data_IF_685099614620
#
_entry.id   IF_685099614620
#
_cell.length_a   1.000
_cell.length_b   1.000
_cell.length_c   1.000
_cell.angle_alpha   90.00
_cell.angle_beta   90.00
_cell.angle_gamma   90.00
#
_symmetry.space_group_name_H-M   'P 1'
#
loop_
_entity.id
_entity.type
_entity.pdbx_description
1 polymer ?
#
# COMPACT_ATOMS: atom_id res chain seq x y z
N UNK A 1 -7.91 -15.50 26.50
CA UNK A 1 -8.45 -15.44 25.57
C UNK A 1 -7.61 -13.70 24.81
N UNK A 2 -8.52 -12.95 25.34
CA UNK A 2 -8.03 -11.23 24.68
C UNK A 2 -6.24 -11.31 24.83
N UNK A 3 -5.45 -11.72 25.80
CA UNK A 3 -3.94 -11.86 25.58
C UNK A 3 -3.27 -12.05 24.40
N UNK A 4 -4.08 -13.40 23.83
CA UNK A 4 -3.16 -14.56 22.53
C UNK A 4 -3.82 -13.29 21.28
N UNK A 5 -5.18 -13.03 21.42
CA UNK A 5 -5.75 -12.10 20.00
C UNK A 5 -4.65 -11.08 19.88
N UNK A 6 -4.16 -10.60 21.22
CA UNK A 6 -3.50 -9.20 21.11
C UNK A 6 -1.96 -9.36 20.48
N UNK A 7 -1.31 -10.64 21.21
CA UNK A 7 -0.26 -11.00 20.68
C UNK A 7 -0.45 -11.92 19.39
N UNK A 8 -1.49 -12.40 18.55
CA UNK A 8 -1.04 -12.65 17.64
C UNK A 8 -1.40 -11.33 16.14
N UNK A 9 -2.40 -10.25 17.01
CA UNK A 9 -2.23 -9.11 16.01
C UNK A 9 -1.10 -8.16 16.01
N UNK A 10 0.14 -8.12 16.85
CA UNK A 10 1.02 -7.86 17.27
C UNK A 10 2.51 -8.74 16.09
N UNK A 11 2.06 -9.76 16.34
CA UNK A 11 3.06 -10.69 15.00
C UNK A 11 2.23 -10.48 13.36
N UNK A 12 1.15 -10.08 13.40
CA UNK A 12 0.96 -9.97 12.28
C UNK A 12 1.54 -8.67 11.87
N UNK A 13 1.11 -7.23 12.79
CA UNK A 13 2.04 -6.03 12.36
C UNK A 13 3.54 -5.88 12.11
N UNK A 14 4.29 -6.95 12.91
CA UNK A 14 5.68 -7.45 12.55
C UNK A 14 5.80 -7.48 11.42
N UNK A 15 5.08 -9.13 11.36
CA UNK A 15 5.50 -9.46 9.66
C UNK A 15 4.90 -8.86 8.75
N UNK A 16 3.94 -8.45 8.23
CA UNK A 16 3.95 -7.45 7.53
C UNK A 16 4.41 -6.23 7.06
N UNK A 17 5.00 -5.54 7.94
CA UNK A 17 6.26 -4.90 8.24
C UNK A 17 7.81 -5.24 7.92
N UNK A 18 7.87 -6.23 8.09
CA UNK A 18 9.14 -7.08 7.60
C UNK A 18 9.00 -7.49 6.26
N UNK A 19 7.72 -8.32 5.63
CA UNK A 19 7.66 -8.83 4.40
C UNK A 19 7.48 -7.34 3.54
N UNK A 20 6.78 -6.25 3.75
CA UNK A 20 6.36 -5.54 3.27
C UNK A 20 7.52 -4.28 2.87
N UNK A 21 8.87 -4.27 3.78
CA UNK A 21 9.86 -3.52 3.79
C UNK A 21 11.09 -4.45 2.49
N UNK A 22 10.90 -6.01 2.89
CA UNK A 22 11.82 -6.95 2.26
C UNK A 22 10.95 -6.95 0.46
N UNK A 23 9.96 -6.59 0.45
CA UNK A 23 9.39 -6.24 -0.96
C UNK A 23 9.78 -5.28 -1.44
N UNK A 24 10.08 -4.19 -1.00
CA UNK A 24 10.29 -2.78 -1.37
C UNK A 24 11.44 -2.37 -1.87
N UNK A 25 12.62 -3.07 -0.90
CA UNK A 25 13.80 -2.30 -0.76
C UNK A 25 14.63 -3.48 -1.92
N UNK A 26 14.45 -4.68 -2.06
CA UNK A 26 14.69 -5.74 -2.53
C UNK A 26 14.71 -5.18 -3.83
N UNK A 27 15.83 -5.55 -5.25
CA UNK A 27 16.10 -5.25 -6.34
C UNK A 27 15.54 -6.01 -7.16
N UNK A 28 15.58 -7.54 -7.23
CA UNK A 28 15.01 -8.32 -8.09
C UNK A 28 13.72 -8.81 -7.40
N UNK A 29 13.09 -10.17 -8.37
CA UNK A 29 11.95 -10.89 -7.40
C UNK A 29 12.83 -11.65 -6.06
N UNK A 30 12.15 -11.94 -5.33
CA UNK A 30 12.31 -12.75 -4.20
C UNK A 30 12.51 -14.40 -4.37
N UNK A 31 12.97 -14.77 -4.24
CA UNK A 31 13.54 -16.44 -4.30
C UNK A 31 12.63 -17.69 -4.77
N UNK A 32 11.52 -17.16 -3.95
CA UNK A 32 10.21 -18.02 -4.38
C UNK A 32 9.38 -18.11 -5.58
N UNK A 33 9.74 -16.35 -6.22
CA UNK A 33 9.13 -16.34 -7.81
C UNK A 33 9.67 -16.76 -9.01
N UNK A 34 10.88 -17.10 -8.62
CA UNK A 34 11.90 -17.72 -9.30
C UNK A 34 11.60 -19.24 -9.18
N UNK A 35 11.25 -19.64 -8.00
CA UNK A 35 10.94 -21.40 -7.84
C UNK A 35 9.72 -21.39 -8.49
N UNK A 36 8.59 -20.39 -8.55
CA UNK A 36 7.47 -20.44 -8.72
C UNK A 36 6.84 -20.80 -10.38
N UNK A 37 8.16 -19.49 -10.77
CA UNK A 37 8.21 -19.49 -12.59
C UNK A 37 8.49 -20.55 -13.41
N UNK A 38 9.82 -21.81 -12.78
CA UNK A 38 10.43 -22.49 -12.57
C UNK A 38 11.21 -21.68 -13.77
N UNK A 39 11.59 -20.35 -13.94
CA UNK A 39 12.98 -19.27 -14.70
C UNK A 39 13.84 -18.93 -13.45
N UNK A 40 15.12 -18.15 -13.66
CA UNK A 40 16.01 -17.73 -13.38
C UNK A 40 15.44 -16.35 -13.98
N UNK A 41 16.64 -15.77 -13.06
CA UNK A 41 16.26 -13.74 -13.74
C UNK A 41 16.98 -13.11 -15.18
N UNK A 42 17.81 -14.52 -15.81
CA UNK A 42 18.53 -14.01 -17.47
C UNK A 42 17.07 -14.61 -18.02
N UNK A 43 16.60 -15.76 -18.03
CA UNK A 43 15.85 -16.27 -18.69
C UNK A 43 14.42 -15.43 -18.89
N UNK A 44 14.07 -14.76 -17.73
CA UNK A 44 12.59 -13.77 -17.79
C UNK A 44 13.02 -12.37 -18.33
N UNK A 45 14.37 -12.40 -18.32
CA UNK A 45 15.10 -10.89 -19.23
C UNK A 45 15.17 -11.24 -20.27
N UNK A 46 15.34 -12.18 -20.90
CA UNK A 46 15.57 -12.66 -22.51
C UNK A 46 14.04 -12.71 -23.26
N UNK A 47 13.24 -13.69 -22.23
CA UNK A 47 12.17 -13.77 -23.03
C UNK A 47 11.47 -12.20 -22.62
N UNK A 48 11.25 -11.65 -22.06
CA UNK A 48 10.62 -10.22 -22.45
C UNK A 48 10.92 -9.34 -21.08
N UNK A 49 12.27 -8.24 -21.27
CA UNK A 49 12.16 -7.56 -19.76
C UNK A 49 11.29 -6.28 -19.05
N UNK A 50 10.71 -6.50 -20.60
CA UNK A 50 9.42 -5.63 -19.12
C UNK A 50 7.83 -6.41 -18.92
N UNK A 51 8.39 -7.82 -18.48
CA UNK A 51 7.60 -8.39 -17.66
C UNK A 51 8.28 -8.48 -16.76
N UNK A 52 9.68 -8.79 -16.72
CA UNK A 52 10.41 -8.53 -15.39
C UNK A 52 10.51 -7.43 -14.60
N UNK A 53 10.05 -6.15 -15.54
CA UNK A 53 9.83 -5.20 -14.38
C UNK A 53 8.58 -4.87 -14.36
N UNK A 54 7.54 -5.50 -14.99
CA UNK A 54 6.19 -4.87 -14.70
C UNK A 54 5.91 -5.83 -13.16
N UNK A 55 6.78 -7.07 -13.18
CA UNK A 55 6.87 -8.25 -11.99
C UNK A 55 7.43 -7.38 -10.77
N UNK A 56 8.87 -6.56 -11.26
CA UNK A 56 9.13 -5.73 -9.95
C UNK A 56 8.32 -4.74 -9.18
N UNK A 57 7.43 -4.38 -10.36
CA UNK A 57 6.53 -3.17 -10.07
C UNK A 57 5.46 -3.72 -9.42
N UNK A 58 4.75 -4.85 -9.54
CA UNK A 58 3.39 -5.16 -9.12
C UNK A 58 4.10 -6.15 -7.59
N UNK A 59 5.23 -6.49 -7.36
CA UNK A 59 6.14 -6.80 -5.93
C UNK A 59 6.57 -5.60 -5.23
N UNK A 60 6.56 -4.57 -5.50
CA UNK A 60 7.02 -3.23 -5.07
C UNK A 60 5.53 -2.61 -4.11
N UNK A 61 4.32 -2.59 -5.27
CA UNK A 61 3.06 -2.56 -4.72
C UNK A 61 2.46 -3.40 -3.63
N UNK A 62 2.54 -4.49 -3.74
CA UNK A 62 2.03 -5.47 -2.56
C UNK A 62 2.96 -5.12 -1.41
N UNK A 63 4.60 -4.77 -2.06
CA UNK A 63 5.24 -4.47 -0.43
C UNK A 63 4.70 -3.50 0.14
N UNK A 64 3.77 -2.36 -0.23
CA UNK A 64 3.17 -1.28 0.01
C UNK A 64 1.68 -1.36 0.53
N UNK A 65 0.97 -2.15 -0.19
CA UNK A 65 -0.35 -3.06 1.09
C UNK A 65 0.29 -3.80 2.10
N UNK A 66 1.37 -4.49 2.53
CA UNK A 66 1.91 -5.01 3.01
C UNK A 66 1.80 -3.87 4.71
N UNK A 67 2.23 -2.65 4.41
CA UNK A 67 2.42 -1.81 5.03
C UNK A 67 1.23 -1.03 5.56
N UNK A 68 -0.37 -1.26 5.09
CA UNK A 68 -1.37 -0.73 5.10
C UNK A 68 -1.84 -1.94 6.25
N UNK A 69 -1.60 -3.16 5.67
CA UNK A 69 -2.40 -4.03 5.96
C UNK A 69 -1.09 -3.71 8.10
N UNK A 70 -0.52 -3.89 8.05
CA UNK A 70 0.47 -3.22 9.78
C UNK A 70 -0.81 -2.47 10.22
N UNK A 71 -0.82 -0.90 9.36
CA UNK A 71 -1.53 0.04 10.21
C UNK A 71 -3.32 -0.03 10.31
N UNK A 72 -3.77 -0.90 9.58
CA UNK A 72 -5.13 -1.06 9.74
C UNK A 72 -5.13 -2.44 10.97
N UNK A 73 -3.99 -3.05 11.12
CA UNK A 73 -4.29 -4.41 12.37
C UNK A 73 -3.87 -3.13 13.61
N UNK A 74 -2.98 -1.93 13.39
CA UNK A 74 -2.59 -1.17 15.02
C UNK A 74 -3.74 -0.81 15.05
N UNK A 75 -4.66 -0.05 14.14
CA UNK A 75 -6.18 0.49 14.07
C UNK A 75 -6.72 -0.33 15.02
N UNK A 76 -7.20 -1.31 14.91
CA UNK A 76 -7.62 -2.61 14.90
C UNK A 76 -7.18 -2.70 16.95
N UNK A 77 -5.59 -3.08 17.15
CA UNK A 77 -5.37 -3.26 18.03
C UNK A 77 -6.33 -1.86 19.50
N UNK A 78 -5.64 -0.71 18.77
CA UNK A 78 -6.15 0.46 19.46
C UNK A 78 -7.91 0.07 19.93
N UNK A 79 -8.96 0.36 19.19
CA UNK A 79 -9.74 0.21 19.08
C UNK A 79 -10.08 -0.54 20.37
N UNK A 80 -9.73 -2.34 20.61
CA UNK A 80 -10.04 -3.35 21.36
C UNK A 80 -9.31 -3.35 22.85
N UNK A 81 -7.79 -2.16 22.79
CA UNK A 81 -7.59 -2.50 24.16
C UNK A 81 -7.01 -1.10 24.82
N UNK A 82 -7.07 0.15 24.07
CA UNK A 82 -7.11 1.20 23.96
C UNK A 82 -7.75 2.23 24.42
N UNK A 83 -8.66 1.69 24.60
CA UNK A 83 -10.63 3.15 23.97
C UNK A 83 -10.09 4.23 23.56
N UNK A 84 -9.26 4.63 22.70
CA UNK A 84 -9.06 6.16 21.98
C UNK A 84 -9.24 5.75 21.02
N UNK A 85 -10.87 6.10 20.67
CA UNK A 85 -11.40 5.80 19.04
C UNK A 85 -10.86 6.99 18.05
N UNK A 86 -10.13 8.06 18.52
CA UNK A 86 -9.11 9.21 17.43
C UNK A 86 -8.69 8.74 17.02
N UNK A 87 -7.49 7.70 17.67
CA UNK A 87 -6.22 7.43 17.34
C UNK A 87 -6.17 5.67 16.53
N UNK A 88 -7.05 5.24 16.86
CA UNK A 88 -7.92 3.88 16.18
C UNK A 88 -8.42 4.26 14.90
N UNK A 89 -9.00 5.44 14.54
CA UNK A 89 -9.72 5.88 13.10
C UNK A 89 -8.63 6.77 11.95
N UNK A 90 -7.68 7.00 13.18
CA UNK A 90 -6.69 7.71 12.43
C UNK A 90 -6.29 6.75 11.91
N UNK A 91 -5.25 5.58 12.08
CA UNK A 91 -4.63 4.58 12.04
C UNK A 91 -5.54 3.84 10.56
N UNK A 92 -6.88 3.47 10.74
CA UNK A 92 -7.42 2.89 9.86
C UNK A 92 -7.86 3.83 8.52
N UNK A 93 -8.18 4.79 8.50
CA UNK A 93 -8.46 6.54 7.92
C UNK A 93 -6.64 6.92 6.85
N UNK A 94 -5.78 6.42 7.55
CA UNK A 94 -4.36 6.58 7.03
C UNK A 94 -4.39 5.27 6.28
N UNK A 95 -4.25 4.34 6.80
CA UNK A 95 -4.07 2.93 6.44
C UNK A 95 -4.90 2.49 4.63
N UNK A 96 -6.17 2.81 4.97
CA UNK A 96 -7.38 3.25 3.53
C UNK A 96 -6.68 4.23 2.81
N UNK A 97 -6.01 5.61 2.74
CA UNK A 97 -5.35 6.21 2.29
C UNK A 97 -4.50 5.59 1.45
N UNK A 98 -3.62 5.00 1.85
CA UNK A 98 -2.14 4.80 1.74
C UNK A 98 -2.57 3.28 0.37
N UNK A 99 -3.38 2.37 1.09
CA UNK A 99 -4.20 1.60 -0.02
C UNK A 99 -4.28 1.41 -1.29
N UNK A 100 -4.96 3.22 -1.59
CA UNK A 100 -5.09 3.96 -2.58
C UNK A 100 -4.12 4.23 -3.79
N UNK A 101 -3.47 5.37 -2.56
CA UNK A 101 -2.44 6.21 -3.17
C UNK A 101 -0.98 5.51 -3.61
N UNK A 102 -0.96 4.07 -2.85
CA UNK A 102 0.62 3.58 -3.01
C UNK A 102 1.09 2.57 -4.53
N UNK A 103 -0.31 1.94 -4.71
CA UNK A 103 -0.14 1.40 -6.11
C UNK A 103 -0.13 2.81 -6.87
N UNK A 104 -0.79 3.40 -6.90
CA UNK A 104 -0.81 4.83 -7.55
C UNK A 104 0.33 5.49 -8.17
N UNK A 105 1.40 5.60 -6.98
CA UNK A 105 2.60 6.28 -7.01
C UNK A 105 3.63 5.27 -7.61
N UNK A 106 3.70 4.17 -7.56
CA UNK A 106 4.72 3.14 -8.22
C UNK A 106 4.12 2.95 -9.62
N UNK A 107 3.12 3.31 -10.28
CA UNK A 107 2.83 2.84 -11.31
C UNK A 107 2.94 3.95 -11.99
N UNK A 108 2.45 4.71 -11.20
CA UNK A 108 2.71 6.60 -12.14
C UNK A 108 4.43 7.07 -12.31
N UNK A 109 5.06 6.39 -11.03
CA UNK A 109 6.61 6.17 -11.41
C UNK A 109 7.17 5.41 -12.58
N UNK A 110 6.59 4.67 -12.39
CA UNK A 110 6.75 3.42 -13.98
C UNK A 110 6.29 3.84 -15.33
N UNK A 111 5.50 4.38 -15.21
CA UNK A 111 4.53 4.78 -16.92
C UNK A 111 5.55 5.87 -16.97
N UNK A 112 5.94 6.93 -16.00
CA UNK A 112 6.64 8.11 -16.21
C UNK A 112 8.21 7.56 -16.90
N UNK A 113 8.82 7.04 -16.38
CA UNK A 113 10.68 6.44 -16.79
C UNK A 113 10.31 6.07 -18.24
N UNK A 114 9.17 5.26 -18.30
CA UNK A 114 8.72 4.06 -19.53
C UNK A 114 8.38 5.42 -20.82
N UNK A 115 8.27 6.72 -20.84
CA UNK A 115 7.97 7.90 -21.58
C UNK A 115 8.83 8.27 -21.97
N UNK A 116 9.60 8.31 -23.44
CA UNK A 116 11.06 8.63 -23.96
C UNK A 116 11.00 10.41 -24.08
N UNK A 117 9.74 10.99 -24.26
CA UNK A 117 9.42 12.50 -24.80
C UNK A 117 8.16 13.06 -24.09
N UNK A 118 7.84 11.98 -22.94
CA UNK A 118 6.50 13.17 -22.58
C UNK A 118 6.80 14.15 -21.24
N UNK A 119 6.41 15.00 -21.08
CA UNK A 119 6.68 16.13 -20.08
C UNK A 119 6.03 15.03 -18.86
N UNK A 120 7.23 14.29 -18.17
CA UNK A 120 7.57 13.96 -17.18
C UNK A 120 6.85 14.64 -15.63
N UNK A 121 5.38 14.12 -15.65
CA UNK A 121 4.92 15.39 -14.06
C UNK A 121 5.41 14.42 -12.87
N UNK A 122 5.97 15.06 -12.12
CA UNK A 122 6.51 14.61 -11.03
C UNK A 122 6.01 13.55 -10.11
N UNK A 123 6.91 13.02 -9.71
CA UNK A 123 5.99 11.58 -8.85
C UNK A 123 4.68 11.77 -8.10
N UNK A 124 5.11 13.07 -7.29
CA UNK A 124 3.90 13.83 -6.25
C UNK A 124 2.65 14.18 -6.64
N UNK A 125 2.68 14.53 -8.34
CA UNK A 125 1.38 14.87 -8.92
C UNK A 125 0.09 13.85 -9.02
N UNK A 126 0.06 12.92 -9.26
CA UNK A 126 -1.13 12.02 -9.10
C UNK A 126 -1.33 11.52 -7.54
N UNK A 127 -0.21 11.21 -6.97
CA UNK A 127 -0.94 11.13 -5.26
C UNK A 127 -1.50 12.50 -4.36
N UNK A 128 -0.97 13.47 -4.95
CA UNK A 128 -1.51 14.76 -4.29
C UNK A 128 -2.98 14.93 -5.05
N UNK A 129 -3.65 15.02 -6.30
CA UNK A 129 -4.53 14.75 -6.95
C UNK A 129 -5.29 14.10 -6.26
N UNK A 130 -5.07 12.88 -5.98
CA UNK A 130 -5.67 11.80 -5.40
C UNK A 130 -6.15 12.14 -3.78
N UNK A 131 -5.41 12.75 -2.91
CA UNK A 131 -4.92 13.52 -1.61
C UNK A 131 -5.99 14.61 -1.88
N UNK A 132 -6.18 15.45 -2.65
CA UNK A 132 -6.91 16.20 -3.35
C UNK A 132 -8.52 16.53 -3.07
N UNK A 133 -8.90 14.79 -4.03
CA UNK A 133 -9.53 14.75 -3.99
C UNK A 133 -10.56 13.97 -3.04
N UNK A 134 -9.80 12.84 -2.49
CA UNK A 134 -9.93 12.60 -1.00
C UNK A 134 -10.38 13.92 0.12
N UNK A 135 -9.72 14.57 0.06
CA UNK A 135 -9.96 15.72 0.81
C UNK A 135 -11.30 16.53 0.67
N UNK A 136 -11.77 16.69 -0.70
CA UNK A 136 -13.03 17.24 -1.31
C UNK A 136 -13.84 16.66 -0.69
N UNK A 137 -13.96 15.07 -0.86
CA UNK A 137 -14.78 14.05 -0.59
C UNK A 137 -15.13 14.19 1.43
N UNK A 138 -14.05 14.28 1.58
CA UNK A 138 -14.60 14.65 2.89
C UNK A 138 -15.03 15.86 3.18
N UNK A 139 -14.42 16.90 2.49
CA UNK A 139 -15.37 18.34 2.92
C UNK A 139 -16.79 18.02 2.76
N UNK A 140 -17.61 17.36 1.34
CA UNK A 140 -18.17 17.23 0.93
C UNK A 140 -19.57 16.34 1.87
N UNK A 141 -18.91 15.56 2.55
CA UNK A 141 -19.56 14.39 3.83
C UNK A 141 -19.72 15.70 4.86
N UNK A 142 -19.13 16.23 5.32
CA UNK A 142 -19.63 16.86 6.37
C UNK A 142 -20.84 17.66 5.96
N UNK A 143 -20.95 18.28 4.42
CA UNK A 143 -22.03 19.31 4.36
C UNK A 143 -23.51 17.94 4.07
N UNK A 144 -23.06 16.83 3.71
CA UNK A 144 -23.66 15.75 3.78
C UNK A 144 -24.56 15.07 4.85
N UNK A 145 -24.52 15.83 5.87
CA UNK A 145 -24.84 15.17 7.34
C UNK A 145 -26.37 14.61 7.26
N UNK A 146 -27.16 13.75 7.29
CA UNK A 146 -28.39 13.50 6.95
C UNK A 146 -29.10 14.86 7.94
N UNK A 147 -29.67 15.41 7.78
CA UNK A 147 -30.94 15.87 8.61
C UNK A 147 -31.44 14.73 9.57
N UNK A 148 -31.17 15.20 11.03
CA UNK A 148 -31.49 14.12 11.98
C UNK A 148 -33.17 13.68 11.28
N UNK A 149 -33.27 13.00 10.48
CA UNK A 149 -35.13 12.83 10.99
C UNK A 149 -35.56 11.87 11.93
N UNK A 150 -35.28 12.20 13.45
CA UNK A 150 -36.27 12.15 14.45
C UNK A 150 -36.29 13.12 15.78
#
# INVERSE_FOLDING_TARGET
MKKIILIINLLIVVGASVFGYLYLIKPGLMNYHYAYLQMNEAEIIDFNPHIFDLMITFKKIIGGMFFCVALFTLGIIYLNYKTTYDKANSFILFAALCFATIPLTILSHRVAEAIPDGESKPLWFLPAILILLAFISMMVAQFSKPESRF
#
